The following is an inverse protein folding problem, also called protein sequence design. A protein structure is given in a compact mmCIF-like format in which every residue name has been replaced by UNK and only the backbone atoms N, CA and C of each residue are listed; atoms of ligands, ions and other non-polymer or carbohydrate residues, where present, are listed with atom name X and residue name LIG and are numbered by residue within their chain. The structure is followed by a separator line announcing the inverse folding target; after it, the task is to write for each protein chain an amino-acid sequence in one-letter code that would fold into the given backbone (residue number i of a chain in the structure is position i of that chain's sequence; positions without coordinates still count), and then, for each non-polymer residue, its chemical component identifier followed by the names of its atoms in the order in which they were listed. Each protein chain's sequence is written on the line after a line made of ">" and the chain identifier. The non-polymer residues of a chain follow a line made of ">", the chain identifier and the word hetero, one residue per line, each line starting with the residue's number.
data_IF_933819747067
#
_entry.id   IF_933819747067
#
_cell.length_a   1.000
_cell.length_b   1.000
_cell.length_c   1.000
_cell.angle_alpha   90.00
_cell.angle_beta   90.00
_cell.angle_gamma   90.00
#
_symmetry.space_group_name_H-M   'P 1'
#
loop_
_entity.id
_entity.type
_entity.pdbx_description
1 polymer ?
#
# COMPACT_ATOMS: atom_id res chain seq x y z
N UNK A 1 -9.47 -5.71 22.99
CA UNK A 1 -8.00 -5.36 22.45
C UNK A 1 -8.22 -5.56 20.72
N UNK A 2 -8.64 -4.64 19.75
CA UNK A 2 -8.86 -5.14 18.26
C UNK A 2 -7.26 -5.55 18.33
N UNK A 3 -7.12 -6.32 17.10
CA UNK A 3 -6.49 -6.46 16.13
C UNK A 3 -5.89 -6.03 14.91
N UNK A 4 -6.36 -5.00 14.55
CA UNK A 4 -6.56 -4.31 13.56
C UNK A 4 -5.36 -3.80 12.75
N UNK A 5 -5.24 -4.10 11.42
CA UNK A 5 -3.85 -4.07 10.49
C UNK A 5 -4.46 -3.05 9.59
N UNK A 6 -3.58 -1.88 8.96
CA UNK A 6 -3.74 -1.40 7.97
C UNK A 6 -2.29 -1.94 7.15
N UNK A 7 -2.41 -1.79 5.74
CA UNK A 7 -1.08 -2.27 5.18
C UNK A 7 -0.89 -0.80 3.98
N UNK A 8 0.13 -0.87 3.60
CA UNK A 8 0.23 0.56 2.64
C UNK A 8 1.25 -0.30 1.81
N UNK A 9 1.09 -0.41 0.72
CA UNK A 9 2.16 -0.64 -0.30
C UNK A 9 2.42 0.19 -1.55
N UNK A 10 3.81 -0.34 -1.84
CA UNK A 10 3.79 0.91 -3.01
C UNK A 10 4.05 -0.66 -4.51
N UNK A 11 3.41 -0.79 -5.37
CA UNK A 11 3.27 -1.73 -6.36
C UNK A 11 4.40 -1.63 -7.34
N UNK A 12 4.46 -0.11 -7.58
CA UNK A 12 5.35 0.57 -8.53
C UNK A 12 7.23 0.31 -8.25
N UNK A 13 7.14 -0.34 -7.18
CA UNK A 13 8.65 -0.53 -7.19
C UNK A 13 8.64 -2.17 -6.90
N UNK A 14 8.38 -2.97 -7.19
CA UNK A 14 8.25 -4.65 -7.76
C UNK A 14 6.98 -5.07 -7.19
N UNK A 15 6.85 -6.62 -7.21
CA UNK A 15 5.96 -7.81 -6.60
C UNK A 15 5.87 -7.55 -5.09
N UNK A 16 4.43 -7.30 -4.78
CA UNK A 16 4.21 -7.45 -3.39
C UNK A 16 3.68 -8.91 -2.77
N UNK A 17 4.39 -9.80 -3.78
CA UNK A 17 4.26 -10.97 -3.35
C UNK A 17 3.80 -11.41 -1.73
N UNK A 18 5.60 -10.67 -1.60
CA UNK A 18 5.77 -11.24 0.15
C UNK A 18 5.17 -10.21 0.99
N UNK A 19 4.62 -8.98 0.79
CA UNK A 19 4.11 -8.33 2.02
C UNK A 19 2.30 -8.78 1.65
N UNK A 20 2.20 -9.24 0.75
CA UNK A 20 0.25 -9.91 0.83
C UNK A 20 0.61 -10.90 1.32
N UNK A 21 1.49 -12.06 1.53
CA UNK A 21 1.69 -13.47 2.66
C UNK A 21 1.89 -13.08 3.94
N UNK A 22 2.68 -11.81 3.96
CA UNK A 22 2.57 -11.23 5.53
C UNK A 22 1.43 -10.81 5.66
N UNK A 23 0.27 -10.10 5.10
CA UNK A 23 -0.63 -9.87 5.75
C UNK A 23 -1.47 -11.32 5.76
N UNK A 24 -1.43 -12.23 4.86
CA UNK A 24 -2.09 -13.08 4.96
C UNK A 24 -2.03 -14.06 6.21
N UNK A 25 -0.88 -14.12 6.97
CA UNK A 25 0.25 -14.83 7.79
C UNK A 25 -0.81 -14.09 8.83
N UNK A 26 -0.88 -12.84 8.77
CA UNK A 26 -1.51 -12.13 10.37
C UNK A 26 -2.96 -12.77 10.35
N UNK A 27 -3.68 -12.42 9.13
CA UNK A 27 -4.88 -12.50 9.03
C UNK A 27 -5.01 -14.20 9.43
N UNK A 28 -4.26 -15.20 9.55
CA UNK A 28 -4.48 -16.80 9.97
C UNK A 28 -4.43 -16.79 11.54
N UNK A 29 -3.43 -15.83 12.36
CA UNK A 29 -3.21 -15.43 13.35
C UNK A 29 -4.08 -14.67 14.34
N UNK A 30 -5.80 -14.64 13.31
CA UNK A 30 -7.07 -13.67 14.28
C UNK A 30 -6.38 -12.31 13.65
N UNK A 31 -5.42 -11.60 13.01
CA UNK A 31 -5.43 -10.23 13.24
C UNK A 31 -7.04 -9.63 11.89
N UNK A 32 -7.33 -8.47 11.93
CA UNK A 32 -8.35 -7.93 11.30
C UNK A 32 -7.76 -7.14 10.09
N UNK A 33 -7.60 -7.47 8.91
CA UNK A 33 -6.78 -6.51 7.67
C UNK A 33 -7.98 -5.48 7.21
N UNK A 34 -7.96 -4.43 8.53
CA UNK A 34 -9.31 -3.32 8.08
C UNK A 34 -8.69 -3.32 6.07
N UNK A 35 -7.71 -2.97 5.99
CA UNK A 35 -7.56 -2.19 4.38
C UNK A 35 -6.08 -2.11 4.24
N UNK A 36 -5.85 -2.81 2.71
CA UNK A 36 -4.74 -2.72 1.94
C UNK A 36 -4.76 -1.37 1.00
N UNK A 37 -3.85 0.02 1.30
CA UNK A 37 -3.84 1.35 0.74
C UNK A 37 -2.57 0.74 -0.14
N UNK A 38 -3.14 0.96 -1.83
CA UNK A 38 -1.83 0.82 -3.03
C UNK A 38 -1.57 2.27 -2.92
N UNK A 39 -0.26 2.94 -2.82
CA UNK A 39 0.23 3.79 -2.68
C UNK A 39 0.97 3.79 -4.32
N UNK A 40 0.58 4.61 -5.56
CA UNK A 40 1.60 5.14 -6.38
C UNK A 40 2.14 6.19 -6.71
N UNK A 41 3.16 6.08 -5.86
CA UNK A 41 4.55 7.19 -5.66
C UNK A 41 5.13 7.55 -6.79
N UNK A 42 5.51 6.95 -7.55
CA UNK A 42 5.79 6.84 -9.09
C UNK A 42 5.22 7.85 -9.88
N UNK A 43 3.97 7.55 -10.02
CA UNK A 43 2.68 7.84 -10.70
C UNK A 43 2.94 9.90 -10.53
N UNK A 44 2.36 9.47 -8.99
CA UNK A 44 2.98 11.23 -8.25
C UNK A 44 3.35 12.01 -8.58
N UNK A 45 4.40 11.39 -8.79
CA UNK A 45 5.98 12.47 -9.40
C UNK A 45 5.89 12.58 -10.40
N UNK A 46 5.53 11.40 -11.20
CA UNK A 46 5.45 11.35 -12.86
C UNK A 46 4.10 12.80 -13.10
N UNK A 47 3.33 12.93 -12.60
CA UNK A 47 1.98 14.02 -12.69
C UNK A 47 2.74 15.44 -12.61
N UNK A 48 3.68 15.19 -11.32
CA UNK A 48 4.15 16.55 -10.94
C UNK A 48 5.13 17.08 -12.11
N UNK A 49 6.24 16.09 -12.56
CA UNK A 49 6.93 16.54 -13.56
C UNK A 49 6.42 16.76 -15.01
N UNK A 50 5.34 15.80 -15.46
CA UNK A 50 4.63 16.21 -16.36
C UNK A 50 3.47 17.59 -16.53
N UNK A 51 3.06 18.13 -15.10
CA UNK A 51 2.70 19.52 -15.26
C UNK A 51 3.99 20.56 -15.53
N UNK A 52 5.64 19.87 -15.27
CA UNK A 52 5.92 21.21 -15.46
C UNK A 52 6.61 21.20 -16.85
N UNK A 53 6.11 19.91 -17.84
CA UNK A 53 6.69 19.94 -19.45
C UNK A 53 5.37 19.46 -20.14
N UNK A 54 4.00 20.03 -19.21
CA UNK A 54 2.77 20.42 -20.41
C UNK A 54 2.10 19.18 -21.02
N UNK A 55 2.61 17.97 -20.91
CA UNK A 55 1.89 17.09 -21.62
C UNK A 55 1.14 15.77 -20.24
N UNK A 56 -0.22 16.24 -20.40
CA UNK A 56 -0.66 16.11 -18.93
C UNK A 56 -1.47 14.01 -18.97
N UNK A 57 -0.45 13.34 -18.15
CA UNK A 57 -1.14 11.86 -18.13
C UNK A 57 -2.72 12.05 -18.10
N UNK A 58 -3.73 11.22 -18.69
CA UNK A 58 -5.07 11.37 -18.84
C UNK A 58 -5.47 10.58 -17.74
N UNK A 59 -6.41 11.09 -16.87
CA UNK A 59 -7.25 10.95 -15.43
C UNK A 59 -7.42 9.13 -15.78
N UNK A 60 -7.89 9.11 -16.90
CA UNK A 60 -8.79 7.88 -17.61
C UNK A 60 -7.58 6.66 -17.23
N UNK A 61 -6.08 7.01 -17.69
CA UNK A 61 -5.10 6.15 -17.84
C UNK A 61 -4.65 6.13 -16.24
N UNK A 62 -5.02 7.19 -14.94
CA UNK A 62 -4.26 7.05 -13.68
C UNK A 62 -5.53 5.68 -13.23
N UNK A 63 -7.10 5.60 -13.97
CA UNK A 63 -7.51 4.70 -12.99
C UNK A 63 -8.13 3.22 -14.02
N UNK A 64 -7.37 3.41 -15.23
CA UNK A 64 -6.78 1.87 -15.28
C UNK A 64 -5.56 1.51 -14.83
N UNK A 65 -4.62 2.32 -14.35
CA UNK A 65 -3.81 1.97 -13.71
C UNK A 65 -3.95 1.54 -12.43
N UNK A 66 -4.54 2.36 -11.42
CA UNK A 66 -5.12 1.62 -9.71
C UNK A 66 -5.61 0.74 -10.19
N UNK A 67 -6.67 0.08 -11.06
CA UNK A 67 -7.42 -0.84 -11.18
C UNK A 67 -6.49 -2.29 -11.88
N UNK A 68 -5.67 -1.91 -12.41
CA UNK A 68 -4.32 -3.09 -12.91
C UNK A 68 -3.62 -3.39 -11.69
N UNK A 69 -3.12 -2.27 -10.46
CA UNK A 69 -2.74 -2.55 -9.38
C UNK A 69 -3.16 -3.26 -8.95
N UNK A 70 -4.50 -3.15 -7.93
CA UNK A 70 -5.35 -3.27 -7.29
C UNK A 70 -6.14 -4.97 -7.95
N UNK A 71 -6.13 -5.14 -9.10
CA UNK A 71 -5.70 -6.62 -9.78
C UNK A 71 -5.22 -7.78 -9.31
N UNK A 72 -3.55 -7.30 -9.21
CA UNK A 72 -2.65 -7.62 -9.37
C UNK A 72 -2.43 -8.26 -7.75
N UNK A 73 -2.87 -7.14 -6.76
CA UNK A 73 -2.93 -7.86 -5.30
C UNK A 73 -3.66 -8.72 -4.97
N UNK A 74 -5.07 -8.70 -5.30
CA UNK A 74 -6.56 -9.03 -4.76
C UNK A 74 -5.84 -10.99 -5.96
N UNK A 75 -5.28 -10.64 -6.92
CA UNK A 75 -5.18 -12.09 -7.62
C UNK A 75 -3.70 -12.89 -6.34
N UNK A 76 -3.03 -11.98 -6.04
CA UNK A 76 -1.80 -12.34 -5.15
C UNK A 76 -2.30 -13.39 -3.96
N UNK A 77 -3.51 -12.46 -3.26
CA UNK A 77 -4.57 -12.76 -2.08
C UNK A 77 -5.29 -14.14 -2.51
N UNK A 78 -6.04 -14.11 -3.48
CA UNK A 78 -6.80 -14.99 -4.20
C UNK A 78 -6.38 -16.63 -4.35
N UNK A 79 -4.53 -16.44 -4.65
CA UNK A 79 -3.54 -17.02 -4.75
C UNK A 79 -3.22 -18.63 -2.90
N UNK A 80 -3.45 -17.47 -2.37
CA UNK A 80 -3.04 -17.49 -0.77
C UNK A 80 -4.47 -18.42 -0.56
N UNK A 81 -5.46 -18.28 -0.62
CA UNK A 81 -7.20 -18.57 0.44
C UNK A 81 -7.69 -18.02 -1.12
N UNK A 82 -9.37 -19.21 -0.48
CA UNK A 82 -11.00 -18.66 -1.24
C UNK A 82 -11.33 -17.92 -0.65
N UNK A 83 -10.82 -16.93 0.57
CA UNK A 83 -11.92 -16.56 1.55
C UNK A 83 -11.68 -15.01 0.57
N UNK A 84 -12.66 -14.37 1.21
CA UNK A 84 -12.89 -13.01 0.78
C UNK A 84 -11.41 -11.76 0.87
N UNK A 85 -10.79 -11.26 -0.26
CA UNK A 85 -9.40 -10.44 0.22
C UNK A 85 -10.01 -9.21 1.37
N UNK A 86 -9.20 -8.60 2.03
CA UNK A 86 -9.56 -7.20 2.60
C UNK A 86 -9.89 -6.28 1.33
N UNK A 87 -10.42 -4.92 1.96
CA UNK A 87 -10.52 -3.56 1.20
C UNK A 87 -9.03 -3.68 0.36
N UNK A 88 -9.31 -3.28 -0.90
CA UNK A 88 -8.24 -2.80 -1.29
C UNK A 88 -8.19 -1.28 -1.76
N UNK A 89 -7.81 -0.35 -1.83
CA UNK A 89 -7.85 0.33 -2.24
C UNK A 89 -6.36 1.61 -3.10
N UNK A 90 -6.59 2.41 -3.85
CA UNK A 90 -5.39 2.94 -5.02
C UNK A 90 -5.66 4.37 -5.05
N UNK A 91 -4.05 4.93 -4.85
CA UNK A 91 -3.97 6.10 -4.24
C UNK A 91 -2.62 6.68 -4.88
N UNK A 92 -3.10 8.01 -5.89
CA UNK A 92 -1.82 8.46 -6.00
C UNK A 92 -1.47 9.85 -5.40
N UNK A 93 -0.40 9.43 -4.41
CA UNK A 93 0.45 10.42 -3.32
C UNK A 93 1.77 9.78 -3.05
N UNK A 94 2.31 10.02 -2.22
CA UNK A 94 3.68 9.84 -1.84
C UNK A 94 3.28 9.17 -0.23
N UNK A 95 4.04 7.81 -0.16
CA UNK A 95 3.88 7.28 1.03
C UNK A 95 3.77 7.67 2.13
N UNK A 96 4.69 8.80 2.58
CA UNK A 96 4.46 9.99 3.92
C UNK A 96 2.98 10.75 3.76
N UNK A 97 2.34 11.46 2.98
CA UNK A 97 1.29 11.83 3.05
C UNK A 97 0.05 11.18 3.13
N UNK A 98 0.02 9.51 2.73
CA UNK A 98 -1.36 8.79 2.93
C UNK A 98 -0.99 8.28 4.54
N UNK A 99 -0.17 7.90 4.76
CA UNK A 99 0.39 7.62 6.36
C UNK A 99 0.03 8.34 7.44
N UNK A 100 0.37 10.06 6.86
CA UNK A 100 0.55 11.09 7.88
C UNK A 100 -1.62 10.99 8.07
N UNK A 101 -1.99 10.74 7.18
CA UNK A 101 -3.70 10.95 6.83
C UNK A 101 -4.41 9.77 7.84
N UNK A 102 -3.93 8.62 7.19
CA UNK A 102 -4.60 7.64 8.57
C UNK A 102 -4.51 7.63 10.01
N UNK A 103 -6.19 7.40 9.96
CA UNK A 103 -6.63 7.29 11.26
C UNK A 103 -6.10 7.10 12.09
N UNK A 104 -5.94 6.75 13.79
CA UNK A 104 -5.23 6.87 14.94
C UNK A 104 -5.92 5.02 15.54
N UNK A 105 -7.20 4.84 14.54
CA UNK A 105 -8.04 3.80 15.20
C UNK A 105 -7.10 2.08 14.37
N UNK A 106 -6.20 1.89 14.23
CA UNK A 106 -5.34 0.74 13.65
C UNK A 106 -4.05 -0.01 15.58
N UNK A 107 -3.70 -0.99 15.45
CA UNK A 107 -2.73 -1.67 16.22
C UNK A 107 -1.53 -1.87 15.45
N UNK A 108 -1.58 -1.98 14.32
CA UNK A 108 -0.09 -2.51 13.73
C UNK A 108 -0.41 -1.71 12.42
N UNK A 109 0.43 -1.23 11.79
CA UNK A 109 0.77 -0.73 10.68
C UNK A 109 1.84 -1.40 9.29
N UNK A 110 1.41 -2.07 8.61
CA UNK A 110 2.21 -3.12 7.66
C UNK A 110 2.93 -1.98 6.21
N UNK A 111 3.73 -1.99 5.81
CA UNK A 111 4.61 -1.10 5.02
C UNK A 111 5.42 -2.43 4.38
N UNK A 112 5.07 -2.08 3.10
CA UNK A 112 5.19 -3.29 1.84
C UNK A 112 5.90 -2.84 0.47
N UNK A 113 7.00 -3.25 0.10
CA UNK A 113 7.10 -2.69 -1.51
C UNK A 113 7.63 -1.27 -1.72
N UNK A 114 7.82 -0.86 -0.42
CA UNK A 114 8.27 0.41 -0.25
C UNK A 114 10.05 0.57 -0.91
N UNK A 115 10.52 1.27 -1.39
CA UNK A 115 12.41 1.70 -1.34
C UNK A 115 12.89 2.27 0.05
N UNK A 116 13.69 1.41 0.79
CA UNK A 116 14.63 1.47 1.89
C UNK A 116 14.85 2.80 2.44
N UNK A 117 15.11 3.67 1.35
CA UNK A 117 15.34 5.26 1.61
C UNK A 117 14.65 6.02 2.02
N UNK A 118 13.00 6.12 1.90
CA UNK A 118 11.67 6.50 2.21
C UNK A 118 11.35 6.18 3.45
N UNK A 119 11.67 4.88 3.90
CA UNK A 119 11.17 3.93 5.01
C UNK A 119 11.53 4.64 6.24
N UNK A 120 12.93 4.90 6.24
CA UNK A 120 13.68 5.44 7.57
C UNK A 120 13.12 6.37 8.48
N UNK A 121 12.91 7.93 7.34
CA UNK A 121 12.35 8.97 7.71
C UNK A 121 10.63 8.55 8.06
N UNK A 122 10.14 8.07 7.39
CA UNK A 122 8.63 7.37 7.86
C UNK A 122 8.56 7.04 9.13
N UNK A 123 9.39 5.93 9.55
CA UNK A 123 9.53 4.93 10.96
C UNK A 123 9.74 6.26 12.06
N UNK A 124 10.49 7.01 11.91
CA UNK A 124 10.76 7.74 13.04
C UNK A 124 10.07 8.93 13.46
N UNK A 125 9.02 8.92 12.75
CA UNK A 125 7.68 9.80 13.33
C UNK A 125 6.66 9.22 13.81
N UNK A 126 6.42 7.72 13.40
CA UNK A 126 4.87 6.70 13.97
C UNK A 126 5.44 6.67 15.48
N UNK A 127 4.52 6.89 16.04
CA UNK A 127 4.20 6.09 17.26
C UNK A 127 3.80 5.00 17.56
N UNK A 128 3.27 4.04 16.47
CA UNK A 128 2.43 3.10 16.43
C UNK A 128 3.37 1.63 15.98
N UNK A 129 3.26 0.32 16.19
CA UNK A 129 4.03 -0.55 16.01
C UNK A 129 4.23 -0.62 14.04
N UNK A 130 5.13 -1.25 13.42
CA UNK A 130 5.14 -1.13 12.32
C UNK A 130 5.72 -2.42 11.68
N UNK A 131 5.33 -2.98 10.83
CA UNK A 131 6.01 -3.98 9.84
C UNK A 131 6.58 -3.75 9.07
N UNK A 132 7.95 -3.92 8.29
CA UNK A 132 8.23 -3.38 7.18
C UNK A 132 8.60 -4.85 6.79
N UNK A 133 8.02 -4.88 5.49
CA UNK A 133 7.93 -6.65 4.72
C UNK A 133 9.29 -5.77 3.27
N UNK A 134 10.29 -6.41 3.97
CA UNK A 134 11.26 -6.75 2.68
C UNK A 134 10.75 -6.91 1.46
N UNK A 135 11.33 -6.82 0.50
CA UNK A 135 10.93 -7.25 -1.29
C UNK A 135 11.88 -8.16 -1.46
#
# INVERSE_FOLDING_TARGET
>A
MGNKVVAILNPENGTCKKSVLSLYNLYKQGYEIEKIILVLENTYHAEKWVLSFSMPVSKEDIEKLKKRYIKAIVSEWEALTEERHPPVEAIVDEVKNVVDKLPDDYDLLVLGCIEHKSLCKLIEHLDKPILVVKN
#
